data_IF_040193157130
#
_entry.id   IF_040193157130
#
_cell.length_a   1.000
_cell.length_b   1.000
_cell.length_c   1.000
_cell.angle_alpha   90.00
_cell.angle_beta   90.00
_cell.angle_gamma   90.00
#
_symmetry.space_group_name_H-M   'P 1'
#
loop_
_entity.id
_entity.type
_entity.pdbx_description
1 polymer ?
#
# COMPACT_ATOMS: atom_id res chain seq x y z
N UNK A 1 -24.51 12.77 38.37
CA UNK A 1 -23.26 12.16 38.97
C UNK A 1 -23.16 10.44 37.82
N UNK A 2 -23.84 9.46 38.06
CA UNK A 2 -23.88 8.53 37.54
C UNK A 2 -24.36 8.12 36.13
N UNK A 3 -24.62 9.13 35.23
CA UNK A 3 -23.95 9.10 33.72
C UNK A 3 -23.27 9.19 33.49
N UNK A 4 -22.34 10.37 34.14
CA UNK A 4 -21.22 10.48 33.49
C UNK A 4 -19.75 9.73 33.65
N UNK A 5 -20.14 9.00 34.81
CA UNK A 5 -19.18 7.90 35.56
C UNK A 5 -19.37 6.41 34.34
N UNK A 6 -20.74 6.11 34.14
CA UNK A 6 -21.33 5.50 32.55
C UNK A 6 -20.45 5.30 31.24
N UNK A 7 -20.28 6.96 31.37
CA UNK A 7 -19.49 7.09 29.69
C UNK A 7 -17.93 6.77 29.99
N UNK A 8 -17.31 7.56 31.00
CA UNK A 8 -15.91 7.67 31.88
C UNK A 8 -15.55 5.90 31.69
N UNK A 9 -16.44 4.60 31.65
CA UNK A 9 -16.00 3.19 32.43
C UNK A 9 -16.46 2.78 30.79
N UNK A 10 -17.26 3.05 29.95
CA UNK A 10 -17.20 3.01 28.31
C UNK A 10 -16.23 3.33 27.62
N UNK A 11 -15.64 4.37 27.82
CA UNK A 11 -14.21 5.15 27.10
C UNK A 11 -13.28 4.21 27.51
N UNK A 12 -12.77 3.95 28.99
CA UNK A 12 -12.01 2.80 29.99
C UNK A 12 -11.71 1.91 29.20
N UNK A 13 -12.98 0.73 28.75
CA UNK A 13 -13.26 -0.01 28.13
C UNK A 13 -12.81 -0.14 26.85
N UNK A 14 -13.10 1.13 25.95
CA UNK A 14 -13.17 1.17 24.63
C UNK A 14 -11.14 0.95 24.61
N UNK A 15 -10.83 1.94 25.28
CA UNK A 15 -9.23 2.04 25.08
C UNK A 15 -8.37 0.82 25.97
N UNK A 16 -9.12 0.27 26.68
CA UNK A 16 -8.64 -1.08 27.31
C UNK A 16 -8.53 -1.87 26.20
N UNK A 17 -9.58 -1.84 25.30
CA UNK A 17 -9.88 -2.83 24.38
C UNK A 17 -8.80 -2.74 22.81
N UNK A 18 -8.68 -1.50 22.50
CA UNK A 18 -7.53 -1.37 21.72
C UNK A 18 -6.53 -1.34 22.19
N UNK A 19 -5.86 -1.04 23.43
CA UNK A 19 -4.83 -1.34 23.89
C UNK A 19 -4.19 -2.95 24.08
N UNK A 20 -5.29 -3.71 23.99
CA UNK A 20 -5.26 -5.13 24.25
C UNK A 20 -5.45 -5.69 23.13
N UNK A 21 -6.04 -4.89 21.54
CA UNK A 21 -5.90 -5.65 20.36
C UNK A 21 -4.52 -5.12 19.90
N UNK A 22 -4.09 -3.88 19.86
CA UNK A 22 -2.61 -3.54 20.01
C UNK A 22 -1.49 -4.20 20.78
N UNK A 23 -1.57 -4.68 21.84
CA UNK A 23 -0.67 -5.51 22.29
C UNK A 23 -0.55 -7.04 22.09
N UNK A 24 -1.80 -7.55 21.50
CA UNK A 24 -2.02 -8.81 20.81
C UNK A 24 -1.72 -8.99 19.95
N UNK A 25 -1.60 -7.50 18.80
CA UNK A 25 -1.06 -7.56 17.11
C UNK A 25 -0.16 -7.30 17.09
N UNK A 26 0.90 -6.57 18.49
CA UNK A 26 2.40 -6.41 18.07
C UNK A 26 2.69 -7.51 18.95
N UNK A 27 2.46 -8.42 19.27
CA UNK A 27 3.19 -9.82 19.75
C UNK A 27 2.76 -10.86 19.39
N UNK A 28 1.48 -10.71 18.43
CA UNK A 28 0.87 -11.87 17.40
C UNK A 28 1.78 -11.53 15.65
N UNK A 29 1.70 -10.38 15.27
CA UNK A 29 2.14 -9.62 14.09
C UNK A 29 3.52 -8.73 14.75
N UNK A 30 4.57 -8.93 15.14
CA UNK A 30 5.50 -7.84 15.50
C UNK A 30 6.28 -7.76 14.05
N UNK A 31 5.93 -6.87 13.82
CA UNK A 31 6.12 -5.86 12.43
C UNK A 31 7.69 -5.40 12.76
N UNK A 32 8.81 -5.81 12.57
CA UNK A 32 10.03 -5.10 12.33
C UNK A 32 9.79 -3.55 12.77
N UNK A 33 9.81 -2.93 13.57
CA UNK A 33 9.45 -1.55 14.17
C UNK A 33 10.67 -0.55 12.28
N UNK A 34 9.63 0.35 12.01
CA UNK A 34 10.21 1.37 10.94
C UNK A 34 10.63 0.44 9.58
N UNK A 35 10.60 -0.83 9.53
CA UNK A 35 11.26 -1.56 8.13
C UNK A 35 9.73 -2.11 7.67
N UNK A 36 10.35 -1.76 5.63
CA UNK A 36 9.85 -2.10 5.11
C UNK A 36 10.27 -3.93 5.04
N UNK A 37 8.96 -4.55 4.56
CA UNK A 37 8.47 -6.16 4.67
C UNK A 37 9.90 -6.64 3.32
N UNK A 38 10.68 -7.53 4.09
CA UNK A 38 11.68 -8.16 2.89
C UNK A 38 10.71 -9.33 2.06
N UNK A 39 11.29 -8.73 0.77
CA UNK A 39 10.27 -9.62 -0.29
C UNK A 39 10.61 -11.05 -0.26
N UNK A 40 11.77 -11.67 0.46
CA UNK A 40 11.96 -13.09 0.71
C UNK A 40 11.22 -13.43 1.41
N UNK A 41 10.37 -12.87 2.43
CA UNK A 41 9.38 -13.25 3.76
C UNK A 41 7.99 -13.73 3.13
N UNK A 42 8.05 -13.30 1.75
CA UNK A 42 6.92 -13.75 1.07
C UNK A 42 6.85 -15.62 0.45
N UNK A 43 5.57 -16.03 0.68
CA UNK A 43 5.56 -17.69 -0.22
C UNK A 43 5.96 -17.38 -1.55
N UNK A 44 6.53 -18.13 -2.46
CA UNK A 44 6.30 -18.38 -3.66
C UNK A 44 6.29 -19.79 -5.13
N UNK A 45 5.21 -19.89 -5.83
CA UNK A 45 5.15 -20.86 -6.25
C UNK A 45 5.64 -20.96 -7.51
N UNK A 46 5.53 -21.83 -8.66
CA UNK A 46 5.43 -21.95 -10.07
C UNK A 46 4.63 -20.94 -10.96
N UNK A 47 3.69 -20.63 -10.19
CA UNK A 47 2.39 -19.37 -10.53
C UNK A 47 2.64 -18.15 -9.65
N UNK A 48 3.32 -17.93 -8.41
CA UNK A 48 3.54 -16.67 -7.58
C UNK A 48 4.95 -16.55 -7.91
N UNK A 49 5.51 -15.70 -8.73
CA UNK A 49 6.91 -14.92 -9.42
C UNK A 49 7.14 -13.97 -7.88
N UNK A 50 8.39 -13.70 -7.61
CA UNK A 50 8.85 -12.29 -7.52
C UNK A 50 9.32 -11.95 -9.26
N UNK A 51 9.12 -10.60 -9.28
CA UNK A 51 9.36 -9.66 -10.25
C UNK A 51 10.29 -8.76 -10.06
N UNK A 52 10.99 -7.80 -10.41
CA UNK A 52 11.84 -7.09 -10.27
C UNK A 52 12.07 -6.19 -11.60
N UNK A 53 12.20 -5.07 -11.43
CA UNK A 53 12.36 -4.23 -12.59
C UNK A 53 13.23 -2.78 -11.91
N UNK A 54 13.64 -1.85 -12.75
CA UNK A 54 14.54 -0.45 -12.34
C UNK A 54 13.89 -0.04 -10.95
N UNK A 55 12.54 0.08 -10.96
CA UNK A 55 12.11 0.59 -9.41
C UNK A 55 10.70 -0.55 -8.97
N UNK A 56 10.41 -0.92 -10.37
CA UNK A 56 9.32 -1.95 -9.72
C UNK A 56 9.83 -3.81 -8.68
N UNK A 57 9.29 -3.52 -7.82
CA UNK A 57 9.61 -5.17 -7.30
C UNK A 57 8.30 -5.19 -6.83
N UNK A 58 7.98 -6.73 -6.49
CA UNK A 58 6.82 -7.67 -5.95
C UNK A 58 6.25 -8.65 -6.52
N UNK A 59 5.32 -8.94 -6.63
CA UNK A 59 4.64 -10.74 -6.83
C UNK A 59 3.88 -10.52 -8.15
N UNK A 60 4.31 -11.31 -8.76
CA UNK A 60 2.82 -11.55 -10.21
C UNK A 60 2.58 -13.09 -10.23
N UNK A 61 1.08 -13.25 -9.89
CA UNK A 61 0.57 -14.03 -9.59
C UNK A 61 -0.45 -14.38 -10.84
N UNK A 62 0.03 -15.56 -11.58
CA UNK A 62 -0.84 -16.39 -12.62
C UNK A 62 -1.77 -17.28 -12.71
N UNK A 63 -3.25 -17.02 -12.84
CA UNK A 63 -4.18 -18.24 -12.57
C UNK A 63 -3.74 -18.65 -13.35
N UNK A 64 -4.23 -20.66 -13.20
CA UNK A 64 -4.03 -21.74 -14.27
C UNK A 64 -5.31 -21.27 -15.32
N UNK A 65 -6.54 -20.80 -14.82
CA UNK A 65 -7.22 -20.59 -15.86
C UNK A 65 -7.54 -18.80 -15.41
N UNK A 66 -7.22 -17.84 -16.18
CA UNK A 66 -7.62 -16.48 -16.63
C UNK A 66 -9.29 -16.55 -16.75
N UNK A 67 -9.70 -16.42 -16.00
CA UNK A 67 -11.26 -16.29 -15.80
C UNK A 67 -11.61 -14.56 -15.95
N UNK A 68 -10.90 -13.96 -15.61
CA UNK A 68 -11.23 -12.45 -15.85
C UNK A 68 -10.46 -11.56 -16.80
N UNK A 69 -10.38 -10.44 -17.80
CA UNK A 69 -9.71 -9.87 -18.63
C UNK A 69 -8.67 -8.87 -17.70
N UNK A 70 -7.63 -8.55 -18.23
CA UNK A 70 -6.57 -7.72 -17.46
C UNK A 70 -6.30 -8.43 -16.34
N UNK A 71 -5.66 -7.06 -15.54
CA UNK A 71 -4.51 -7.71 -14.41
C UNK A 71 -5.06 -6.71 -13.61
N UNK A 72 -4.99 -6.94 -12.25
CA UNK A 72 -5.40 -6.11 -11.13
C UNK A 72 -4.16 -6.04 -10.26
N UNK A 73 -3.85 -4.87 -9.99
CA UNK A 73 -2.40 -4.32 -9.28
C UNK A 73 -2.84 -4.19 -8.07
N UNK A 74 -1.79 -4.59 -6.68
CA UNK A 74 -2.75 -4.34 -5.81
C UNK A 74 -1.57 -3.95 -5.11
N UNK A 75 -1.95 -2.94 -4.12
CA UNK A 75 -0.38 -2.07 -3.19
C UNK A 75 -1.39 -2.09 -1.38
N UNK A 76 -0.32 -2.70 -1.01
CA UNK A 76 -0.56 -2.43 0.53
C UNK A 76 -0.20 -1.17 1.34
N UNK A 77 -0.62 -0.37 2.36
CA UNK A 77 -0.14 1.06 2.98
C UNK A 77 1.23 1.64 3.19
N UNK A 78 0.84 2.31 4.67
CA UNK A 78 2.25 2.86 5.34
C UNK A 78 3.28 2.05 5.77
N UNK A 79 2.75 0.65 5.39
CA UNK A 79 3.77 -0.52 6.49
C UNK A 79 4.62 -1.46 5.68
N UNK A 80 4.75 -0.70 3.57
CA UNK A 80 5.66 -1.04 3.10
C UNK A 80 5.71 -2.56 3.01
N UNK A 81 4.32 -3.28 2.86
CA UNK A 81 4.14 -4.65 2.07
C UNK A 81 3.10 -4.36 0.36
N UNK A 82 3.61 -5.60 -0.28
CA UNK A 82 2.29 -5.94 -0.95
C UNK A 82 1.79 -6.21 -0.08
N UNK A 83 0.10 -6.25 -1.07
CA UNK A 83 -1.49 -6.56 -0.51
C UNK A 83 -1.60 -7.50 -0.98
N UNK A 84 -0.48 -8.79 -0.15
CA UNK A 84 -0.11 -10.18 -0.43
C UNK A 84 -1.21 -10.99 -0.34
N UNK A 85 -1.85 -10.44 1.01
CA UNK A 85 -3.34 -11.54 0.93
C UNK A 85 -4.05 -11.58 0.26
N UNK A 86 -4.44 -9.92 -0.10
CA UNK A 86 -5.96 -9.43 -1.22
C UNK A 86 -5.26 -10.11 -2.46
N UNK A 87 -3.88 -9.87 -2.93
CA UNK A 87 -3.44 -10.41 -4.28
C UNK A 87 -3.79 -12.27 -4.14
N UNK A 88 -4.09 -13.30 -3.02
CA UNK A 88 -4.03 -14.41 -3.09
C UNK A 88 -5.50 -14.77 -3.11
N UNK A 89 -6.35 -13.84 -2.72
CA UNK A 89 -7.91 -13.48 -2.79
C UNK A 89 -7.97 -13.39 -4.68
N UNK A 90 -7.97 -12.88 -5.03
CA UNK A 90 -8.22 -12.82 -6.46
C UNK A 90 -7.87 -13.21 -7.36
N UNK A 91 -6.00 -14.29 -6.71
CA UNK A 91 -5.98 -15.04 -7.72
C UNK A 91 -6.76 -16.08 -7.98
N UNK A 92 -7.03 -16.44 -6.26
CA UNK A 92 -7.86 -17.99 -6.12
C UNK A 92 -8.80 -17.84 -6.71
N UNK A 93 -9.66 -16.46 -7.24
CA UNK A 93 -11.04 -16.03 -7.92
C UNK A 93 -10.71 -16.39 -9.42
N UNK A 94 -9.37 -15.94 -10.14
CA UNK A 94 -9.43 -16.55 -10.97
C UNK A 94 -8.31 -15.42 -11.91
N UNK A 95 -8.25 -14.22 -11.36
CA UNK A 95 -7.48 -12.90 -11.94
C UNK A 95 -5.91 -13.31 -12.21
N UNK A 96 -5.54 -12.76 -12.95
CA UNK A 96 -4.65 -12.09 -13.13
C UNK A 96 -4.05 -10.71 -11.83
N UNK A 97 -2.71 -11.14 -10.85
CA UNK A 97 -2.73 -10.03 -10.00
C UNK A 97 -1.47 -9.78 -10.43
N UNK A 98 -0.90 -8.48 -9.81
CA UNK A 98 0.76 -7.67 -9.60
C UNK A 98 0.43 -7.44 -8.32
N UNK A 99 0.96 -7.80 -7.04
CA UNK A 99 0.88 -7.63 -5.71
C UNK A 99 2.46 -6.94 -5.48
N UNK A 100 2.50 -5.26 -5.58
CA UNK A 100 3.93 -4.87 -5.64
C UNK A 100 4.09 -4.07 -4.30
N UNK A 101 5.20 -3.92 -4.08
CA UNK A 101 6.03 -3.12 -2.82
C UNK A 101 6.18 -1.22 -4.07
N UNK A 102 6.00 -0.44 -3.50
CA UNK A 102 6.37 0.91 -3.57
C UNK A 102 7.07 1.37 -3.04
N UNK A 103 7.93 1.54 -1.72
CA UNK A 103 9.02 1.57 -1.61
C UNK A 103 9.50 0.45 -0.71
N UNK A 104 10.83 0.62 -0.18
CA UNK A 104 11.73 -0.18 0.65
C UNK A 104 12.78 -1.51 0.28
N UNK A 105 12.35 -1.85 -0.99
CA UNK A 105 13.23 -2.87 -1.85
C UNK A 105 14.23 -2.33 -2.48
N UNK A 106 15.29 -3.28 -2.27
CA UNK A 106 17.07 -2.83 -2.54
C UNK A 106 17.26 -1.89 -4.26
N UNK A 107 15.41 -1.73 -4.32
CA UNK A 107 16.09 -1.48 -5.64
C UNK A 107 15.06 0.01 -5.85
N UNK A 108 14.05 0.68 -4.26
CA UNK A 108 13.15 1.71 -4.43
C UNK A 108 14.18 2.32 -3.38
N UNK A 109 13.31 3.47 -3.01
CA UNK A 109 13.20 4.72 -1.88
C UNK A 109 13.30 3.80 -0.22
N UNK A 110 14.35 3.95 0.22
CA UNK A 110 14.27 2.84 1.43
C UNK A 110 13.01 3.60 2.42
N UNK A 111 12.81 4.71 2.53
CA UNK A 111 11.40 4.93 3.12
C UNK A 111 10.14 5.50 2.31
N UNK A 112 9.34 5.67 2.90
CA UNK A 112 7.96 5.98 2.24
C UNK A 112 8.45 8.02 1.84
N UNK A 113 9.20 8.17 0.93
CA UNK A 113 9.69 9.63 0.71
C UNK A 113 9.92 9.48 -1.12
N UNK A 114 9.40 10.94 -1.45
CA UNK A 114 9.87 10.81 -2.85
C UNK A 114 9.50 9.74 -3.62
N UNK A 115 8.97 8.78 -3.39
CA UNK A 115 8.40 7.56 -4.16
C UNK A 115 8.13 8.06 -5.76
N UNK A 116 8.81 7.74 -6.71
CA UNK A 116 8.59 8.40 -8.21
C UNK A 116 6.91 7.76 -8.72
N UNK A 117 6.16 8.77 -9.17
CA UNK A 117 5.26 7.88 -9.96
C UNK A 117 5.19 6.97 -11.10
N UNK A 118 6.40 7.20 -11.93
CA UNK A 118 6.93 6.64 -12.81
C UNK A 118 7.54 5.18 -12.69
N UNK A 119 7.27 4.91 -11.99
CA UNK A 119 7.91 3.32 -11.52
C UNK A 119 6.50 2.34 -12.30
N UNK A 120 5.00 3.17 -12.28
CA UNK A 120 3.82 2.23 -12.79
C UNK A 120 3.90 1.89 -14.15
N UNK A 121 4.66 2.88 -14.69
CA UNK A 121 5.06 2.48 -16.27
C UNK A 121 5.38 1.00 -16.69
N UNK A 122 6.22 0.92 -15.80
CA UNK A 122 6.71 -0.88 -15.98
C UNK A 122 5.87 -1.94 -15.37
N UNK A 123 4.59 -1.61 -15.04
CA UNK A 123 3.95 -2.49 -14.49
C UNK A 123 3.39 -2.95 -16.08
N UNK A 124 2.85 -1.57 -17.04
CA UNK A 124 2.22 -2.09 -18.29
C UNK A 124 2.75 -2.81 -19.77
N UNK A 125 4.49 -2.86 -19.11
CA UNK A 125 5.15 -4.01 -19.98
C UNK A 125 4.93 -5.35 -19.12
N UNK A 126 4.49 -5.64 -18.37
CA UNK A 126 4.35 -6.88 -17.38
C UNK A 126 3.07 -7.43 -17.24
N UNK A 127 1.79 -6.70 -17.79
CA UNK A 127 0.80 -7.18 -17.81
C UNK A 127 0.19 -8.00 -18.72
N UNK A 128 -0.82 -8.67 -19.05
CA UNK A 128 -1.14 -8.99 -20.47
C UNK A 128 -2.48 -8.32 -21.14
N UNK A 129 -2.87 -8.65 -22.27
CA UNK A 129 -3.67 -7.16 -22.82
C UNK A 129 -5.24 -7.16 -22.45
N UNK A 130 -5.62 -6.08 -21.73
CA UNK A 130 -6.94 -5.84 -21.11
C UNK A 130 -7.01 -4.74 -20.06
N UNK A 131 -8.07 -4.42 -19.44
CA UNK A 131 -7.97 -3.26 -18.61
C UNK A 131 -7.06 -3.77 -17.23
N UNK A 132 -6.33 -2.51 -16.82
CA UNK A 132 -5.76 -2.48 -15.50
C UNK A 132 -6.18 -1.83 -14.76
N UNK A 133 -6.53 -2.66 -13.39
CA UNK A 133 -7.34 -2.10 -12.47
C UNK A 133 -6.46 -2.27 -11.27
N UNK A 134 -6.24 -1.14 -10.27
CA UNK A 134 -5.66 -0.63 -9.02
C UNK A 134 -6.16 -0.40 -7.90
N UNK A 135 -6.01 -1.11 -6.87
CA UNK A 135 -6.34 -1.63 -5.82
C UNK A 135 -5.48 -1.17 -4.74
N UNK A 136 -5.88 -0.46 -3.74
CA UNK A 136 -4.81 -0.14 -2.51
C UNK A 136 -5.72 0.36 -1.54
N UNK A 137 -4.70 0.55 -0.55
CA UNK A 137 -5.08 0.23 1.20
C UNK A 137 -4.93 1.56 1.75
N UNK A 138 -5.21 2.66 2.50
CA UNK A 138 -4.32 3.47 3.32
C UNK A 138 -2.88 4.83 2.77
N UNK A 139 -2.24 4.44 2.41
CA UNK A 139 -1.39 5.03 1.53
C UNK A 139 -0.70 4.17 0.16
N UNK A 140 -1.38 3.12 0.34
CA UNK A 140 -1.38 2.36 -1.36
C UNK A 140 -2.80 3.32 -2.18
N UNK A 141 -3.82 3.82 -1.21
CA UNK A 141 -5.06 4.23 -1.71
C UNK A 141 -4.72 5.32 -2.52
N UNK A 142 -3.85 6.17 -1.05
CA UNK A 142 -3.23 7.56 -1.64
C UNK A 142 -2.04 7.38 -2.83
N UNK A 143 -1.60 6.60 -2.81
CA UNK A 143 -0.68 6.03 -4.35
C UNK A 143 -1.70 5.72 -5.51
N UNK A 144 -2.88 5.37 -5.75
CA UNK A 144 -3.17 4.58 -6.54
C UNK A 144 -4.23 5.96 -7.26
N UNK A 145 -4.84 6.92 -6.25
CA UNK A 145 -5.50 8.35 -6.76
C UNK A 145 -4.33 8.91 -7.25
N UNK A 146 -3.12 8.83 -7.00
CA UNK A 146 -2.04 10.08 -7.50
C UNK A 146 -1.99 9.28 -9.17
N UNK A 147 -1.40 7.95 -9.17
CA UNK A 147 -1.45 7.41 -10.33
C UNK A 147 -2.50 7.44 -11.29
N UNK A 148 -3.65 7.55 -11.13
CA UNK A 148 -4.50 7.61 -11.75
C UNK A 148 -5.09 9.17 -12.08
N UNK A 149 -4.89 10.58 -11.58
CA UNK A 149 -4.67 11.47 -11.67
C UNK A 149 -3.24 12.19 -12.30
N UNK A 150 -2.26 11.46 -12.04
CA UNK A 150 -0.85 11.83 -12.83
C UNK A 150 -0.30 11.01 -14.13
N UNK A 151 -1.52 10.45 -14.95
CA UNK A 151 -1.09 10.06 -16.59
C UNK A 151 -0.57 8.37 -16.42
N UNK A 152 -0.91 7.47 -15.21
CA UNK A 152 -0.53 6.77 -15.16
C UNK A 152 -1.93 5.83 -16.04
N UNK A 153 -1.77 4.74 -17.04
CA UNK A 153 -2.74 3.76 -17.78
C UNK A 153 -3.12 2.89 -16.63
N UNK A 154 -4.04 3.69 -16.36
CA UNK A 154 -5.58 3.28 -15.39
C UNK A 154 -6.47 2.91 -15.73
N UNK A 155 -6.92 1.71 -16.06
CA UNK A 155 -8.83 2.26 -16.60
C UNK A 155 -9.69 1.94 -15.23
N UNK A 156 -9.51 1.01 -14.16
CA UNK A 156 -9.98 1.53 -13.05
C UNK A 156 -9.31 1.37 -11.64
N UNK A 157 -10.08 2.03 -10.29
CA UNK A 157 -9.71 2.10 -9.10
C UNK A 157 -10.35 1.43 -8.10
N UNK A 158 -9.97 1.03 -7.09
CA UNK A 158 -10.48 0.57 -6.19
C UNK A 158 -9.91 1.15 -4.82
N UNK A 159 -10.35 2.10 -3.63
CA UNK A 159 -10.05 2.56 -2.26
C UNK A 159 -10.31 2.42 -1.54
N UNK A 160 -9.71 1.43 -0.63
CA UNK A 160 -9.60 1.00 0.55
C UNK A 160 -8.88 2.00 1.78
N UNK A 161 -10.18 2.85 2.43
CA UNK A 161 -9.51 3.56 3.52
C UNK A 161 -8.93 4.91 2.81
N UNK A 162 -9.64 5.20 1.73
CA UNK A 162 -8.51 6.35 1.72
C UNK A 162 -8.39 8.01 1.68
N UNK A 163 -6.76 8.65 1.85
CA UNK A 163 -7.26 10.52 2.18
C UNK A 163 -7.69 11.04 0.83
N UNK A 164 -8.15 12.27 1.30
CA UNK A 164 -8.88 13.08 0.37
C UNK A 164 -7.22 13.96 0.09
N UNK A 165 -6.48 13.90 0.49
CA UNK A 165 -5.02 14.56 0.02
C UNK A 165 -4.17 14.01 0.50
N UNK A 166 -3.44 14.30 -0.33
CA UNK A 166 -1.27 13.56 -0.37
C UNK A 166 -0.78 14.10 0.60
N UNK A 167 -0.78 13.19 1.44
CA UNK A 167 0.31 13.42 2.85
C UNK A 167 1.85 13.27 2.96
N UNK A 168 2.33 14.28 3.88
CA UNK A 168 3.72 13.96 3.95
C UNK A 168 4.55 12.65 3.94
N UNK A 169 5.36 12.26 3.39
CA UNK A 169 6.08 10.84 3.31
C UNK A 169 6.33 10.24 4.89
N UNK A 170 7.13 9.22 5.36
CA UNK A 170 7.03 8.44 6.65
C UNK A 170 8.69 8.33 6.60
N UNK A 171 9.41 9.33 6.39
CA UNK A 171 10.85 9.34 6.40
C UNK A 171 11.16 9.44 7.91
N UNK A 172 11.58 8.44 8.33
CA UNK A 172 12.10 8.80 9.94
C UNK A 172 13.43 10.08 9.93
N UNK A 173 12.77 10.82 10.38
CA UNK A 173 13.87 12.34 10.23
C UNK A 173 13.01 13.85 10.65
N UNK A 174 13.51 14.80 10.75
CA UNK A 174 13.15 16.08 11.36
C UNK A 174 12.59 16.81 10.48
N UNK A 175 12.88 16.29 9.02
CA UNK A 175 12.45 16.85 7.67
C UNK A 175 10.89 16.11 7.13
N UNK A 176 10.26 17.65 6.55
CA UNK A 176 8.97 16.72 6.29
C UNK A 176 9.31 16.57 4.87
N UNK A 177 9.03 15.44 4.41
CA UNK A 177 9.35 14.60 2.84
C UNK A 177 7.71 14.79 2.36
N UNK A 178 7.50 14.95 0.83
CA UNK A 178 6.03 14.78 -0.31
C UNK A 178 6.60 12.85 0.10
N UNK A 179 5.22 12.18 0.42
CA UNK A 179 5.18 11.05 -0.25
C UNK A 179 5.35 10.10 -1.38
N UNK A 180 5.39 11.18 -2.55
CA UNK A 180 5.20 11.05 -4.14
C UNK A 180 5.68 12.51 -4.44
N UNK A 181 6.38 11.81 -5.82
CA UNK A 181 7.33 12.80 -6.79
C UNK A 181 6.69 12.20 -8.28
N UNK A 182 6.79 13.32 -9.23
CA UNK A 182 6.77 13.02 -10.96
C UNK A 182 7.98 14.36 -11.15
N UNK A 183 8.22 13.52 -12.12
CA UNK A 183 9.43 13.98 -12.72
C UNK A 183 10.71 14.69 -12.33
N UNK A 184 11.01 13.86 -10.47
CA UNK A 184 11.70 14.20 -10.15
C UNK A 184 11.08 15.81 -9.12
N UNK A 185 10.59 15.98 -9.33
CA UNK A 185 9.41 17.28 -8.29
C UNK A 185 8.83 16.79 -7.69
N UNK A 186 8.77 17.01 -6.17
CA UNK A 186 7.65 16.45 -5.26
C UNK A 186 5.87 16.78 -5.80
N UNK A 187 5.46 16.44 -5.33
CA UNK A 187 3.66 16.51 -5.36
C UNK A 187 3.18 17.21 -4.48
N UNK A 188 2.43 18.25 -4.67
CA UNK A 188 1.61 18.88 -3.28
C UNK A 188 1.34 18.05 -2.52
N UNK A 189 1.65 18.52 -1.01
CA UNK A 189 1.13 17.43 -0.12
C UNK A 189 0.75 18.20 1.35
N UNK A 190 0.25 17.88 1.95
CA UNK A 190 -0.20 18.50 3.37
C UNK A 190 0.75 17.87 4.52
N UNK A 191 1.77 18.43 5.44
CA UNK A 191 2.36 18.43 6.03
C UNK A 191 1.32 18.21 7.51
N UNK A 192 1.30 17.15 8.84
CA UNK A 192 0.74 16.62 9.45
C UNK A 192 0.92 17.45 10.84
N UNK A 193 1.27 18.46 10.36
CA UNK A 193 1.52 19.61 11.49
C UNK A 193 0.23 20.60 11.15
N UNK A 194 0.05 20.59 9.45
CA UNK A 194 -0.86 21.56 8.85
C UNK A 194 -2.26 21.30 8.86
N UNK A 195 -2.35 19.96 9.18
CA UNK A 195 -4.01 19.18 9.31
C UNK A 195 -4.36 19.33 10.68
N UNK A 196 -4.21 20.05 11.49
CA UNK A 196 -4.70 20.40 13.08
C UNK A 196 -5.31 21.76 12.35
N UNK A 197 -5.98 22.18 11.76
CA UNK A 197 -6.94 23.47 12.19
C UNK A 197 -8.32 23.37 12.92
#
# INVERSE_FOLDING_TARGET
MKKILKILLAFVIIVSAVIGVRAYNVHRYALPEGRPQEASSYPTTDRITHIEGTYLSGFHFQPVEKKHAGTVVVFGGSEGSPDYARARQLWEAGYEVLALFFFGQPNQKNTLADVPLEFFDEVTTRVSEGPVTVVGSSKGAELTANLATHGAKIDNIVLFTPTEYTFQGLAFGREEHPSFSQGGQPLPYLAFKDFRS
#
